data_IF_588056760101
#
_entry.id   IF_588056760101
#
_cell.length_a   1.000
_cell.length_b   1.000
_cell.length_c   1.000
_cell.angle_alpha   90.00
_cell.angle_beta   90.00
_cell.angle_gamma   90.00
#
_symmetry.space_group_name_H-M   'P 1'
#
loop_
_entity.id
_entity.type
_entity.pdbx_description
1 polymer ?
#
# COMPACT_ATOMS: atom_id res chain seq x y z
N UNK A 1 -46.36 -1.38 85.06
CA UNK A 1 -45.66 -0.22 85.78
C UNK A 1 -44.23 -0.90 85.40
N UNK A 2 -43.21 -0.29 85.20
CA UNK A 2 -41.70 0.03 84.83
C UNK A 2 -41.26 -1.45 83.17
N UNK A 3 -40.81 -0.33 82.44
CA UNK A 3 -40.34 -0.59 81.21
C UNK A 3 -38.38 -1.01 81.68
N UNK A 4 -37.79 -2.22 80.90
CA UNK A 4 -36.72 -2.44 80.67
C UNK A 4 -36.40 -2.41 79.06
N UNK A 5 -35.76 -1.58 79.55
CA UNK A 5 -35.13 -1.24 78.15
C UNK A 5 -33.60 -1.52 78.14
N UNK A 6 -33.73 -2.55 76.30
CA UNK A 6 -32.74 -3.47 76.37
C UNK A 6 -31.76 -3.36 75.20
N UNK A 7 -30.86 -2.64 75.19
CA UNK A 7 -29.76 -1.90 74.84
C UNK A 7 -28.98 -2.81 73.66
N UNK A 8 -29.45 -3.25 72.28
CA UNK A 8 -28.70 -3.99 71.77
C UNK A 8 -27.58 -3.38 70.41
N UNK A 9 -26.49 -3.28 71.13
CA UNK A 9 -25.18 -2.84 70.17
C UNK A 9 -25.31 -3.75 68.97
N UNK A 10 -25.22 -2.79 68.30
CA UNK A 10 -24.87 -3.27 66.80
C UNK A 10 -23.22 -3.03 66.48
N UNK A 11 -22.57 -4.20 66.00
CA UNK A 11 -20.99 -4.06 66.07
C UNK A 11 -21.69 -4.06 64.34
N UNK A 12 -21.02 -3.15 63.46
CA UNK A 12 -20.61 -3.10 62.58
C UNK A 12 -19.47 -3.31 61.96
N UNK A 13 -19.35 -4.69 61.33
CA UNK A 13 -18.53 -5.26 60.57
C UNK A 13 -17.92 -4.10 59.18
N UNK A 14 -17.05 -3.46 58.87
CA UNK A 14 -16.42 -3.30 57.86
C UNK A 14 -15.94 -3.80 57.32
N UNK A 15 -16.61 -4.55 55.98
CA UNK A 15 -16.25 -5.31 55.24
C UNK A 15 -15.08 -4.27 54.21
N UNK A 16 -14.25 -4.31 54.43
CA UNK A 16 -12.94 -3.99 53.21
C UNK A 16 -13.08 -4.43 51.78
N UNK A 17 -14.30 -4.05 51.13
CA UNK A 17 -14.02 -4.60 49.58
C UNK A 17 -12.38 -4.08 48.93
N UNK A 18 -11.54 -4.62 48.97
CA UNK A 18 -10.21 -4.97 48.29
C UNK A 18 -10.27 -4.77 46.79
N UNK A 19 -10.85 -3.80 45.82
CA UNK A 19 -10.72 -3.58 44.61
C UNK A 19 -9.28 -4.36 44.07
N UNK A 20 -9.23 -5.55 44.27
CA UNK A 20 -7.87 -5.57 43.81
C UNK A 20 -7.77 -5.95 42.00
N UNK A 21 -7.10 -4.12 41.40
CA UNK A 21 -6.60 -4.28 40.50
C UNK A 21 -6.26 -5.37 39.70
N UNK A 22 -7.25 -6.12 39.06
CA UNK A 22 -6.49 -6.98 38.10
C UNK A 22 -5.89 -6.37 36.93
N UNK A 23 -4.81 -6.37 37.12
CA UNK A 23 -2.86 -6.05 35.97
C UNK A 23 -3.95 -6.86 35.03
N UNK A 24 -4.79 -7.11 33.93
CA UNK A 24 -5.04 -7.78 33.07
C UNK A 24 -3.38 -7.65 32.67
N UNK A 25 -2.96 -9.10 31.80
CA UNK A 25 -1.89 -8.80 31.29
C UNK A 25 -1.65 -8.50 30.12
N UNK A 26 -1.03 -7.14 30.20
CA UNK A 26 -1.12 -6.82 28.43
C UNK A 26 0.15 -7.98 27.79
N UNK A 27 -0.70 -9.00 27.63
CA UNK A 27 0.22 -9.68 27.35
C UNK A 27 0.30 -9.50 25.72
N UNK A 28 1.34 -8.88 24.94
CA UNK A 28 0.81 -8.87 23.89
C UNK A 28 0.68 -10.36 23.46
N UNK A 29 -0.40 -10.28 22.36
CA UNK A 29 -1.64 -10.93 21.79
C UNK A 29 -0.60 -11.93 20.96
N UNK A 30 -0.39 -13.74 21.87
CA UNK A 30 0.43 -14.07 20.64
C UNK A 30 -0.74 -14.86 19.76
N UNK A 31 -0.41 -14.41 18.78
CA UNK A 31 -0.90 -14.89 17.87
C UNK A 31 -0.88 -15.70 17.22
N UNK A 32 -1.72 -16.75 17.82
CA UNK A 32 -2.01 -18.31 17.41
C UNK A 32 -1.98 -18.55 15.64
N UNK A 33 -1.43 -19.13 15.51
CA UNK A 33 -1.31 -20.14 13.95
C UNK A 33 -2.26 -21.82 14.32
N UNK A 34 -2.58 -21.85 13.15
CA UNK A 34 -2.44 -21.60 12.01
C UNK A 34 -2.94 -19.78 11.15
N UNK A 35 -3.04 -19.29 10.73
CA UNK A 35 -3.26 -18.02 10.44
C UNK A 35 -4.07 -17.65 8.36
N UNK A 36 -4.81 -17.90 8.28
CA UNK A 36 -5.45 -17.59 7.19
C UNK A 36 -5.54 -16.14 6.42
N UNK A 37 -4.97 -15.68 5.29
CA UNK A 37 -5.57 -14.55 4.65
C UNK A 37 -6.02 -14.64 3.11
N UNK A 38 -7.05 -13.82 2.81
CA UNK A 38 -6.93 -13.67 1.74
C UNK A 38 -6.48 -12.75 0.65
N UNK A 39 -5.25 -12.79 0.07
CA UNK A 39 -4.51 -11.84 -0.83
C UNK A 39 -5.15 -11.91 -2.34
N UNK A 40 -4.08 -11.14 -3.12
CA UNK A 40 -4.68 -10.74 -4.43
C UNK A 40 -4.86 -12.08 -5.59
N UNK A 41 -3.93 -13.02 -5.32
CA UNK A 41 -4.63 -14.58 -5.51
C UNK A 41 -5.50 -14.89 -5.42
N UNK A 42 -5.64 -16.28 -6.27
CA UNK A 42 -6.94 -17.25 -6.35
C UNK A 42 -7.48 -17.63 -5.27
N UNK A 43 -6.69 -18.36 -4.49
CA UNK A 43 -6.56 -18.88 -2.91
C UNK A 43 -6.10 -18.58 -2.08
N UNK A 44 -6.44 -18.63 -0.77
CA UNK A 44 -6.40 -18.22 0.68
C UNK A 44 -4.68 -18.84 0.84
N UNK A 45 -3.74 -17.64 1.52
CA UNK A 45 -2.52 -18.06 2.04
C UNK A 45 -2.62 -18.41 3.66
N UNK A 46 -2.39 -19.48 3.75
CA UNK A 46 -2.22 -20.20 4.78
C UNK A 46 -1.06 -20.32 5.77
N UNK A 47 -0.49 -20.13 7.06
CA UNK A 47 0.78 -20.35 7.39
C UNK A 47 0.22 -20.73 8.95
N UNK A 48 1.18 -21.84 8.93
CA UNK A 48 0.86 -22.99 9.67
C UNK A 48 1.59 -22.55 11.39
N UNK A 49 2.88 -21.64 11.08
CA UNK A 49 3.57 -21.37 12.39
C UNK A 49 4.60 -19.86 11.86
N UNK A 50 4.99 -19.49 12.61
CA UNK A 50 5.83 -17.86 12.17
C UNK A 50 7.15 -18.22 11.44
N UNK A 51 6.87 -17.75 9.83
CA UNK A 51 7.65 -18.04 9.00
C UNK A 51 9.14 -17.37 9.87
N UNK A 52 10.05 -17.48 9.45
CA UNK A 52 11.82 -17.87 9.61
C UNK A 52 12.44 -17.24 8.24
N UNK A 53 12.09 -18.27 6.98
CA UNK A 53 12.62 -17.68 5.98
C UNK A 53 11.37 -17.42 4.47
N UNK A 54 11.77 -15.33 4.96
CA UNK A 54 10.72 -15.68 3.84
C UNK A 54 11.46 -14.53 2.44
N UNK A 55 10.96 -15.14 1.85
CA UNK A 55 11.45 -14.12 0.16
C UNK A 55 10.66 -13.51 -0.41
N UNK A 56 10.74 -12.02 -0.37
CA UNK A 56 9.70 -11.15 -1.27
C UNK A 56 10.38 -11.52 -2.22
N UNK A 57 9.48 -11.16 -3.23
CA UNK A 57 9.34 -10.71 -4.82
C UNK A 57 8.50 -9.42 -5.84
N UNK A 58 9.23 -9.04 -5.85
CA UNK A 58 8.96 -7.36 -6.27
C UNK A 58 9.46 -6.17 -5.01
N UNK A 59 9.59 -4.86 -5.69
CA UNK A 59 9.91 -3.84 -4.86
C UNK A 59 8.99 -3.36 -3.78
N UNK A 60 7.81 -3.55 -3.87
CA UNK A 60 6.50 -3.65 -2.97
C UNK A 60 6.81 -4.62 -1.43
N UNK A 61 6.53 -5.74 -1.71
CA UNK A 61 7.15 -6.99 -0.94
C UNK A 61 8.18 -6.82 0.46
N UNK A 62 9.06 -6.21 -0.68
CA UNK A 62 10.46 -6.17 -0.10
C UNK A 62 10.37 -5.12 1.22
N UNK A 63 9.97 -4.04 0.43
CA UNK A 63 9.49 -2.77 1.36
C UNK A 63 8.95 -2.82 2.33
N UNK A 64 7.77 -3.47 2.52
CA UNK A 64 6.86 -4.20 3.53
C UNK A 64 7.86 -4.67 4.45
N UNK A 65 8.40 -5.73 4.19
CA UNK A 65 8.90 -6.92 5.09
C UNK A 65 10.42 -5.91 5.94
N UNK A 66 10.62 -4.88 5.46
CA UNK A 66 11.85 -3.69 5.74
C UNK A 66 11.44 -2.85 6.89
N UNK A 67 10.03 -2.86 6.13
CA UNK A 67 8.97 -1.49 6.86
C UNK A 67 8.43 -1.89 8.70
N UNK A 68 8.20 -3.80 8.19
CA UNK A 68 7.65 -4.53 9.80
C UNK A 68 9.16 -4.90 10.43
N UNK A 69 10.66 -4.74 10.39
CA UNK A 69 11.25 -4.89 10.78
C UNK A 69 11.52 -6.51 10.37
N UNK A 70 11.41 -7.10 9.46
CA UNK A 70 11.89 -8.78 9.15
C UNK A 70 13.10 -8.45 8.70
N UNK A 71 13.72 -7.89 8.33
CA UNK A 71 15.26 -7.76 7.80
C UNK A 71 15.65 -9.46 7.97
N UNK A 72 15.84 -9.71 9.14
CA UNK A 72 16.69 -10.72 9.63
C UNK A 72 15.95 -12.28 9.63
N UNK A 73 14.41 -12.17 8.92
CA UNK A 73 13.58 -13.62 7.86
C UNK A 73 14.11 -12.97 6.54
N UNK A 74 14.52 -12.42 5.90
CA UNK A 74 14.39 -11.78 4.82
C UNK A 74 15.57 -12.26 4.06
N UNK A 75 15.02 -13.16 3.00
CA UNK A 75 16.03 -14.19 2.11
C UNK A 75 16.22 -13.29 0.68
N UNK A 76 16.58 -12.22 0.25
CA UNK A 76 16.51 -11.89 -0.94
C UNK A 76 17.14 -12.74 -1.77
N UNK A 77 16.43 -12.45 -3.39
CA UNK A 77 16.55 -12.74 -4.55
C UNK A 77 16.16 -11.72 -5.28
N UNK A 78 17.16 -12.18 -6.61
CA UNK A 78 17.21 -11.47 -7.79
C UNK A 78 15.85 -11.27 -8.25
N UNK A 79 14.98 -10.12 -7.68
CA UNK A 79 13.58 -9.74 -8.57
C UNK A 79 13.84 -9.67 -9.87
N UNK A 80 15.19 -9.14 -10.90
CA UNK A 80 15.01 -9.39 -12.51
C UNK A 80 14.94 -10.38 -12.96
N UNK A 81 15.00 -11.59 -12.16
CA UNK A 81 15.17 -12.69 -12.70
C UNK A 81 13.60 -13.32 -13.06
N UNK A 82 13.14 -13.71 -13.87
CA UNK A 82 11.86 -14.58 -14.62
C UNK A 82 11.80 -16.09 -14.59
N UNK A 83 10.53 -16.56 -15.05
CA UNK A 83 10.53 -17.51 -15.06
C UNK A 83 11.66 -18.48 -14.25
N UNK A 84 12.40 -19.60 -14.95
CA UNK A 84 12.68 -21.30 -13.97
C UNK A 84 13.84 -20.28 -13.54
N UNK A 85 14.67 -19.72 -13.85
CA UNK A 85 15.75 -18.95 -12.98
C UNK A 85 15.43 -18.29 -11.54
N UNK A 86 14.33 -17.41 -11.70
CA UNK A 86 13.39 -17.07 -10.74
C UNK A 86 13.08 -18.07 -9.45
N UNK A 87 12.64 -19.18 -9.90
CA UNK A 87 11.69 -20.03 -9.50
C UNK A 87 12.98 -21.37 -8.63
N UNK A 88 13.83 -21.38 -9.25
CA UNK A 88 15.29 -21.89 -9.31
C UNK A 88 15.96 -21.22 -8.19
N UNK A 89 15.77 -19.47 -7.57
CA UNK A 89 16.23 -18.79 -6.64
C UNK A 89 15.27 -18.93 -5.25
N UNK A 90 14.43 -18.86 -6.00
CA UNK A 90 13.14 -19.17 -4.66
C UNK A 90 13.49 -20.65 -4.38
N UNK A 91 13.52 -21.69 -4.99
CA UNK A 91 13.85 -23.02 -4.14
C UNK A 91 15.21 -23.15 -3.22
N UNK A 92 16.19 -22.78 -3.95
CA UNK A 92 17.41 -22.62 -2.89
C UNK A 92 17.73 -21.68 -2.05
N UNK A 93 16.83 -20.40 -1.78
CA UNK A 93 15.86 -19.59 -0.77
C UNK A 93 15.38 -20.81 0.70
N UNK A 94 15.11 -21.82 -0.18
CA UNK A 94 13.86 -22.76 0.90
C UNK A 94 13.16 -21.84 1.90
N UNK A 95 12.13 -21.18 1.35
CA UNK A 95 11.32 -20.46 1.97
C UNK A 95 10.32 -21.15 2.80
N UNK A 96 9.71 -20.53 3.96
CA UNK A 96 8.27 -21.18 4.41
C UNK A 96 7.52 -20.28 4.31
N UNK A 97 7.62 -18.99 3.70
CA UNK A 97 6.37 -18.09 2.99
C UNK A 97 7.24 -17.20 1.92
N UNK A 98 6.17 -16.71 0.85
CA UNK A 98 6.75 -16.18 -0.38
C UNK A 98 5.80 -15.28 -0.46
N UNK A 99 6.18 -13.58 -0.17
CA UNK A 99 5.60 -12.51 -0.37
C UNK A 99 5.97 -11.77 -1.67
N UNK A 100 4.71 -11.99 -2.66
CA UNK A 100 5.02 -11.43 -4.03
C UNK A 100 4.32 -10.06 -4.14
N UNK A 101 4.72 -9.54 -5.58
CA UNK A 101 3.71 -8.22 -5.89
C UNK A 101 3.05 -8.86 -7.17
N UNK A 102 1.72 -8.75 -7.09
CA UNK A 102 0.52 -8.69 -8.45
C UNK A 102 1.29 -8.94 -9.40
N UNK A 103 1.92 -7.76 -9.68
CA UNK A 103 2.49 -8.31 -10.74
C UNK A 103 4.01 -9.16 -11.38
N UNK A 104 3.87 -10.29 -10.33
CA UNK A 104 4.61 -11.38 -10.40
C UNK A 104 4.07 -12.04 -11.43
N UNK A 105 4.97 -12.73 -12.61
CA UNK A 105 4.20 -14.05 -13.46
C UNK A 105 3.02 -14.95 -12.29
N UNK A 106 2.12 -15.35 -12.78
CA UNK A 106 1.33 -16.33 -12.15
C UNK A 106 1.64 -17.21 -12.32
N UNK A 107 2.48 -17.76 -13.18
CA UNK A 107 3.06 -19.10 -14.13
C UNK A 107 4.21 -19.18 -13.57
N UNK A 108 4.90 -18.35 -12.68
CA UNK A 108 6.01 -17.96 -12.13
C UNK A 108 6.21 -18.93 -10.98
N UNK A 109 4.66 -17.99 -9.67
CA UNK A 109 3.86 -18.45 -8.77
C UNK A 109 3.43 -19.29 -8.77
N UNK A 110 2.99 -20.46 -9.31
CA UNK A 110 2.04 -21.66 -9.82
C UNK A 110 3.82 -22.44 -9.90
N UNK A 111 4.69 -22.56 -10.31
CA UNK A 111 6.20 -23.10 -10.47
C UNK A 111 6.25 -22.72 -8.98
N UNK A 112 6.61 -21.61 -8.55
CA UNK A 112 7.20 -21.78 -7.24
C UNK A 112 6.83 -22.34 -5.98
N UNK A 113 5.03 -22.58 -5.87
CA UNK A 113 4.33 -23.47 -5.14
C UNK A 113 4.72 -24.93 -5.52
N UNK A 114 4.78 -24.99 -6.59
CA UNK A 114 5.11 -27.00 -6.93
C UNK A 114 6.24 -26.63 -6.21
N UNK A 115 7.60 -26.03 -6.42
CA UNK A 115 8.87 -26.52 -6.26
C UNK A 115 9.44 -26.01 -4.63
N UNK A 116 8.35 -25.67 -4.03
CA UNK A 116 8.32 -25.37 -2.51
C UNK A 116 7.78 -25.70 -1.63
N UNK A 117 7.87 -26.21 -0.32
CA UNK A 117 6.08 -26.10 0.51
C UNK A 117 6.01 -24.95 1.37
N UNK A 118 6.31 -23.51 0.89
CA UNK A 118 6.00 -22.51 1.42
C UNK A 118 4.98 -21.85 1.25
N UNK A 119 4.74 -21.26 1.66
CA UNK A 119 3.55 -20.19 1.77
C UNK A 119 2.95 -18.74 0.77
N UNK A 120 2.61 -18.67 -0.18
CA UNK A 120 2.56 -17.83 -0.87
C UNK A 120 1.09 -17.17 -1.04
N UNK A 121 1.91 -15.15 -0.68
CA UNK A 121 0.68 -14.78 -0.74
C UNK A 121 1.00 -13.40 -1.53
N UNK A 122 0.18 -13.37 -2.31
CA UNK A 122 0.29 -12.12 -3.41
C UNK A 122 -0.34 -10.88 -2.83
N UNK A 123 0.64 -9.75 -2.96
CA UNK A 123 -0.06 -8.73 -2.36
C UNK A 123 -1.26 -8.06 -3.61
N UNK A 124 -2.46 -7.36 -3.09
CA UNK A 124 -3.02 -6.61 -4.02
C UNK A 124 -2.63 -5.34 -4.19
N UNK A 125 -2.58 -4.78 -5.28
CA UNK A 125 -1.86 -3.40 -5.24
C UNK A 125 -2.80 -2.70 -6.53
N UNK A 126 -4.38 -2.64 -6.09
CA UNK A 126 -4.91 -1.97 -7.42
C UNK A 126 -5.14 -0.23 -6.56
N UNK A 127 -5.57 -0.18 -5.55
CA UNK A 127 -5.36 1.06 -4.81
C UNK A 127 -4.74 1.18 -3.26
N UNK A 128 -4.70 2.21 -2.54
CA UNK A 128 -3.99 2.47 -1.11
C UNK A 128 -4.64 2.00 -0.37
N UNK A 129 -6.30 1.52 -0.39
CA UNK A 129 -6.78 0.37 0.11
C UNK A 129 -6.19 -0.76 0.38
N UNK A 130 -5.78 -1.46 -0.55
CA UNK A 130 -5.22 -2.84 -1.32
C UNK A 130 -3.80 -2.65 -0.43
N UNK A 131 -2.87 -2.26 -0.82
CA UNK A 131 -1.69 -1.47 0.27
C UNK A 131 -1.77 -1.92 1.95
N UNK A 132 -2.57 -0.60 2.09
CA UNK A 132 -2.99 -1.25 3.90
C UNK A 132 -3.56 -2.57 3.75
N UNK A 133 -4.00 -3.08 3.28
CA UNK A 133 -5.05 -4.52 3.25
C UNK A 133 -3.75 -5.69 3.58
N UNK A 134 -2.63 -5.22 2.69
CA UNK A 134 -1.38 -6.21 2.14
C UNK A 134 -0.35 -5.95 3.53
N UNK A 135 -0.15 -4.91 3.32
CA UNK A 135 0.63 -4.98 4.97
C UNK A 135 0.23 -5.41 6.44
N UNK A 136 -0.97 -5.51 6.98
CA UNK A 136 -2.23 -5.96 7.44
C UNK A 136 -1.81 -7.42 7.31
N UNK A 137 -2.00 -7.93 5.98
CA UNK A 137 -2.07 -9.40 5.85
C UNK A 137 -0.53 -10.06 6.37
N UNK A 138 0.10 -9.07 5.59
CA UNK A 138 2.05 -9.47 5.85
C UNK A 138 1.68 -9.22 7.48
N UNK A 139 1.63 -8.61 7.99
CA UNK A 139 1.46 -8.30 9.80
C UNK A 139 1.34 -9.54 10.39
N UNK A 140 -0.10 -10.04 10.04
CA UNK A 140 -0.51 -11.20 10.23
C UNK A 140 0.30 -12.67 10.12
N UNK A 141 0.55 -12.62 9.34
CA UNK A 141 1.30 -13.73 8.79
C UNK A 141 2.92 -14.29 9.25
N UNK A 142 3.45 -12.73 9.41
CA UNK A 142 4.79 -12.93 10.34
C UNK A 142 4.47 -12.48 11.62
N UNK A 143 3.49 -12.43 12.33
CA UNK A 143 3.67 -12.50 13.72
C UNK A 143 4.13 -10.70 14.56
N UNK A 144 3.56 -9.77 13.14
CA UNK A 144 4.25 -8.89 13.11
C UNK A 144 2.92 -7.29 13.47
N UNK A 145 1.84 -7.91 13.49
CA UNK A 145 0.11 -6.99 13.60
C UNK A 145 0.62 -5.62 14.08
N UNK A 146 1.15 -5.80 15.65
CA UNK A 146 1.76 -4.30 16.07
C UNK A 146 2.07 -3.36 14.95
N UNK A 147 3.20 -3.68 14.57
CA UNK A 147 4.26 -2.89 13.18
C UNK A 147 3.41 -2.35 12.33
N UNK A 148 2.48 -3.39 11.87
CA UNK A 148 1.50 -3.33 10.76
C UNK A 148 0.63 -2.28 11.43
N UNK A 149 0.18 -2.27 12.30
CA UNK A 149 -1.29 -1.14 12.49
C UNK A 149 -0.79 0.00 12.32
N UNK A 150 0.59 0.34 13.25
CA UNK A 150 1.35 1.48 13.24
C UNK A 150 1.31 2.59 12.00
N UNK A 151 1.94 1.08 11.11
CA UNK A 151 2.58 1.98 9.64
C UNK A 151 1.09 1.93 8.93
N UNK A 152 0.33 1.00 8.87
CA UNK A 152 -1.17 1.47 8.20
C UNK A 152 -1.79 2.79 8.81
N UNK A 153 -2.02 3.07 10.27
CA UNK A 153 -2.51 4.22 10.47
C UNK A 153 -1.71 5.59 10.44
N UNK A 154 -0.20 5.28 10.14
CA UNK A 154 0.65 6.57 9.37
C UNK A 154 -0.71 7.13 8.10
N UNK A 155 0.00 5.65 7.38
CA UNK A 155 -0.71 6.05 5.56
C UNK A 155 -1.82 6.54 5.76
N UNK A 156 -2.87 5.89 6.52
CA UNK A 156 -4.13 6.42 6.91
C UNK A 156 -4.16 7.57 7.29
N UNK A 157 -3.37 7.92 8.51
CA UNK A 157 -3.57 9.72 8.64
C UNK A 157 -3.29 10.37 7.42
N UNK A 158 -2.19 10.38 6.84
CA UNK A 158 -1.52 11.13 5.56
C UNK A 158 -2.67 10.90 4.04
N UNK A 159 -3.07 10.26 4.35
CA UNK A 159 -4.70 10.28 3.40
C UNK A 159 -5.52 11.09 3.86
N UNK A 160 -6.09 10.71 5.07
CA UNK A 160 -7.22 12.31 5.72
C UNK A 160 -6.48 12.97 5.35
N UNK A 161 -5.20 13.57 5.97
CA UNK A 161 -4.14 14.99 5.72
C UNK A 161 -4.67 15.49 3.88
N UNK A 162 -4.42 14.89 3.39
CA UNK A 162 -4.42 15.02 1.97
C UNK A 162 -6.21 15.65 1.82
N UNK A 163 -6.87 14.08 1.62
CA UNK A 163 -8.55 14.61 1.95
C UNK A 163 -8.81 16.00 2.43
N UNK A 164 -8.37 16.33 3.52
CA UNK A 164 -8.77 17.68 4.05
C UNK A 164 -8.20 18.75 3.07
N UNK A 165 -6.64 18.61 2.47
CA UNK A 165 -6.18 20.00 1.82
C UNK A 165 -7.08 20.04 0.80
N UNK A 166 -7.42 19.05 0.03
CA UNK A 166 -8.00 19.12 -0.95
C UNK A 166 -9.28 19.54 -1.20
N UNK A 167 -10.14 19.41 0.37
CA UNK A 167 -11.75 19.95 0.26
C UNK A 167 -11.72 20.92 -0.48
N UNK A 168 -13.23 21.00 -1.08
CA UNK A 168 -13.31 22.28 -1.90
C UNK A 168 -12.41 22.60 -2.91
N UNK A 169 -11.30 22.07 -3.32
CA UNK A 169 -10.62 22.25 -4.95
C UNK A 169 -11.28 21.82 -6.14
N UNK A 170 -11.06 22.56 -7.28
CA UNK A 170 -11.48 21.70 -8.60
C UNK A 170 -10.63 20.69 -8.61
N UNK A 171 -11.74 19.92 -9.08
CA UNK A 171 -11.48 18.93 -10.07
C UNK A 171 -10.33 18.78 -10.85
N UNK A 172 -8.85 18.18 -10.93
CA UNK A 172 -8.14 18.58 -11.87
C UNK A 172 -7.88 17.27 -12.91
N UNK A 173 -8.12 17.29 -14.02
CA UNK A 173 -7.70 16.56 -14.81
C UNK A 173 -6.36 16.24 -15.45
N UNK A 174 -5.59 15.35 -15.22
CA UNK A 174 -4.23 14.48 -15.34
C UNK A 174 -3.94 13.41 -16.23
N UNK A 175 -3.00 13.90 -17.03
CA UNK A 175 -2.51 12.53 -18.29
C UNK A 175 -1.33 12.21 -17.53
N UNK A 176 -1.08 11.09 -17.48
CA UNK A 176 0.16 10.26 -16.89
C UNK A 176 0.93 9.43 -17.89
N UNK A 177 2.11 10.11 -17.92
CA UNK A 177 3.10 9.63 -19.06
C UNK A 177 3.85 8.71 -18.27
N UNK A 178 3.97 7.36 -18.67
CA UNK A 178 4.96 6.61 -18.62
C UNK A 178 6.00 5.90 -19.39
N UNK A 179 6.52 6.82 -20.35
CA UNK A 179 7.37 6.94 -21.44
C UNK A 179 6.66 6.52 -22.75
N UNK A 180 7.13 7.45 -23.75
CA UNK A 180 6.88 7.47 -25.53
C UNK A 180 5.59 7.78 -25.30
N UNK A 181 4.56 8.62 -24.21
CA UNK A 181 3.15 8.24 -24.19
C UNK A 181 2.10 7.19 -23.84
N UNK A 182 2.59 6.33 -23.21
CA UNK A 182 2.35 5.33 -23.02
C UNK A 182 1.88 5.59 -21.79
N UNK A 183 0.75 5.19 -21.14
CA UNK A 183 -0.13 5.61 -19.69
C UNK A 183 -1.01 4.24 -18.82
N UNK A 184 -1.26 4.97 -17.67
CA UNK A 184 -1.77 4.27 -17.16
C UNK A 184 -3.70 3.85 -17.50
N UNK A 185 -3.85 2.55 -16.65
CA UNK A 185 -5.54 2.81 -16.59
C UNK A 185 -5.58 3.13 -15.38
N UNK A 186 -6.89 3.89 -14.89
CA UNK A 186 -6.83 4.85 -13.55
C UNK A 186 -7.61 3.66 -12.63
N UNK A 187 -7.27 2.48 -12.93
CA UNK A 187 -7.90 0.85 -12.08
C UNK A 187 -6.46 0.67 -11.04
N UNK A 188 -5.19 1.78 -11.61
CA UNK A 188 -4.19 0.98 -10.63
C UNK A 188 -3.81 1.85 -9.49
N UNK A 189 -2.97 1.99 -8.94
CA UNK A 189 -2.28 2.52 -7.73
C UNK A 189 -2.30 4.09 -7.95
N UNK A 190 -1.67 4.29 -8.93
CA UNK A 190 -1.69 5.71 -8.93
C UNK A 190 -3.01 6.35 -9.59
N UNK A 191 -3.27 5.62 -10.17
CA UNK A 191 -5.40 5.87 -10.75
C UNK A 191 -6.05 6.31 -9.41
N UNK A 192 -5.82 5.22 -8.59
CA UNK A 192 -6.75 5.68 -7.07
C UNK A 192 -5.74 6.46 -6.68
N UNK A 193 -4.72 6.99 -6.92
CA UNK A 193 -4.35 8.25 -5.68
C UNK A 193 -4.35 9.44 -6.36
N UNK A 194 -4.69 9.43 -7.82
CA UNK A 194 -5.00 10.72 -8.69
C UNK A 194 -6.54 11.05 -8.07
N UNK A 195 -7.11 9.91 -8.03
CA UNK A 195 -8.77 10.25 -7.29
C UNK A 195 -8.85 10.70 -6.14
N UNK A 196 -8.35 9.89 -5.25
CA UNK A 196 -8.05 10.17 -3.95
C UNK A 196 -7.55 12.00 -3.59
N UNK A 197 -6.55 12.20 -4.37
CA UNK A 197 -5.87 13.54 -4.82
C UNK A 197 -6.97 14.54 -5.48
N UNK A 198 -8.19 13.97 -5.49
CA UNK A 198 -9.13 15.09 -5.95
C UNK A 198 -8.92 15.20 -7.44
N UNK A 199 -8.37 14.35 -8.18
CA UNK A 199 -7.79 14.56 -9.52
C UNK A 199 -8.64 13.37 -10.20
N UNK A 200 -8.44 13.30 -11.92
CA UNK A 200 -9.17 12.19 -12.54
C UNK A 200 -8.14 12.43 -13.91
N UNK A 201 -7.94 10.97 -14.05
CA UNK A 201 -6.55 10.61 -15.41
C UNK A 201 -7.90 10.62 -16.72
N UNK A 202 -7.06 11.31 -17.13
CA UNK A 202 -8.04 11.09 -18.43
C UNK A 202 -7.57 10.40 -19.62
N UNK A 203 -6.93 8.92 -19.22
CA UNK A 203 -6.71 7.99 -20.45
C UNK A 203 -7.84 6.59 -19.79
N UNK A 204 -8.65 6.81 -18.30
CA UNK A 204 -9.51 6.48 -18.32
C UNK A 204 -9.27 4.70 -17.91
N UNK A 205 -10.15 4.12 -17.47
CA UNK A 205 -10.18 2.85 -16.78
C UNK A 205 -9.65 1.59 -17.69
N UNK A 206 -9.52 1.58 -19.19
CA UNK A 206 -8.82 1.03 -19.76
C UNK A 206 -8.46 1.37 -20.98
N UNK A 207 -7.35 1.93 -20.69
CA UNK A 207 -6.37 2.79 -22.49
C UNK A 207 -6.14 1.61 -23.23
N UNK A 208 -5.96 2.04 -24.49
CA UNK A 208 -5.83 1.53 -25.79
C UNK A 208 -3.97 0.84 -25.28
N UNK A 209 -3.80 -0.55 -25.62
CA UNK A 209 -2.43 -0.96 -25.66
C UNK A 209 -1.13 0.36 -26.37
N UNK A 210 -0.25 0.79 -26.01
CA UNK A 210 0.71 1.49 -26.76
C UNK A 210 0.40 2.56 -26.46
N UNK A 211 0.96 3.54 -27.32
CA UNK A 211 1.00 5.45 -27.38
C UNK A 211 -0.43 5.83 -27.45
N UNK A 212 -0.60 6.75 -25.76
CA UNK A 212 -1.78 7.11 -25.97
C UNK A 212 -1.88 8.24 -27.62
N UNK A 213 -3.22 8.62 -28.22
CA UNK A 213 -2.97 9.11 -29.40
C UNK A 213 -3.08 10.51 -28.70
N UNK A 214 -1.71 10.91 -29.51
CA UNK A 214 -1.97 12.63 -29.97
C UNK A 214 -2.46 13.17 -30.07
N UNK A 215 -3.89 13.19 -30.77
CA UNK A 215 -4.87 13.84 -31.40
C UNK A 215 -5.73 13.74 -30.07
N UNK A 216 -5.76 12.67 -29.61
CA UNK A 216 -7.03 12.44 -28.56
C UNK A 216 -6.40 12.86 -27.16
N UNK A 217 -5.03 13.37 -26.80
CA UNK A 217 -4.52 14.10 -25.70
C UNK A 217 -5.16 15.42 -25.97
N UNK A 218 -4.69 15.92 -26.78
CA UNK A 218 -5.02 17.83 -27.29
C UNK A 218 -6.24 17.78 -27.54
N UNK A 219 -7.17 16.73 -27.98
CA UNK A 219 -9.38 17.30 -28.04
C UNK A 219 -9.15 17.46 -26.40
N UNK A 220 -8.85 16.20 -25.27
CA UNK A 220 -8.83 16.10 -23.57
C UNK A 220 -8.31 17.32 -22.85
N UNK A 221 -6.96 18.19 -23.67
CA UNK A 221 -5.97 19.27 -22.69
C UNK A 221 -5.99 18.77 -21.29
N UNK A 222 -5.73 18.00 -21.11
CA UNK A 222 -5.56 18.07 -19.16
C UNK A 222 -5.24 18.92 -18.65
N UNK A 223 -5.50 19.19 -17.30
CA UNK A 223 -4.68 20.45 -16.58
C UNK A 223 -3.38 20.20 -16.26
N UNK A 224 -3.11 19.10 -16.47
CA UNK A 224 -1.95 18.62 -15.14
C UNK A 224 -1.38 17.76 -16.05
N UNK A 225 0.12 17.52 -16.76
CA UNK A 225 0.79 16.41 -16.94
C UNK A 225 1.88 16.24 -15.88
N UNK A 226 1.45 14.47 -15.90
CA UNK A 226 2.72 13.56 -14.44
C UNK A 226 3.20 12.90 -16.02
N UNK A 227 4.51 12.78 -15.36
CA UNK A 227 5.19 11.93 -15.98
C UNK A 227 6.13 11.11 -14.82
N UNK A 228 5.89 9.44 -14.91
CA UNK A 228 6.39 8.58 -13.98
C UNK A 228 8.22 8.91 -13.94
N UNK A 229 8.89 8.43 -12.89
CA UNK A 229 10.37 8.49 -12.39
C UNK A 229 10.79 6.97 -13.69
N UNK A 230 11.96 7.81 -14.06
CA UNK A 230 12.66 6.95 -15.16
C UNK A 230 11.83 6.70 -16.59
N UNK A 231 10.74 7.12 -16.87
CA UNK A 231 10.31 7.67 -17.71
C UNK A 231 11.11 8.11 -19.18
N UNK A 232 11.98 9.09 -18.60
CA UNK A 232 12.57 9.83 -19.50
C UNK A 232 11.83 11.18 -19.82
N UNK A 233 10.66 11.53 -19.53
CA UNK A 233 9.63 12.43 -20.00
C UNK A 233 10.17 13.91 -19.32
N UNK A 234 10.60 14.80 -19.60
CA UNK A 234 11.08 16.42 -19.18
C UNK A 234 9.86 17.22 -19.99
N UNK A 235 10.19 18.42 -19.37
CA UNK A 235 9.44 19.77 -19.69
C UNK A 235 9.65 20.07 -21.63
N UNK A 236 11.00 20.48 -20.92
CA UNK A 236 11.29 20.33 -22.33
C UNK A 236 11.80 19.46 -23.77
N UNK A 237 11.13 18.37 -23.58
CA UNK A 237 11.34 17.49 -24.24
C UNK A 237 9.75 17.81 -24.92
N UNK A 238 9.00 17.87 -24.18
CA UNK A 238 7.28 18.11 -24.32
C UNK A 238 7.06 19.24 -25.42
N UNK A 239 7.96 20.14 -24.48
CA UNK A 239 7.81 21.93 -25.07
C UNK A 239 8.19 21.89 -26.40
N UNK A 240 9.62 20.86 -27.22
CA UNK A 240 10.25 20.63 -28.05
C UNK A 240 9.05 20.00 -29.17
N UNK A 241 8.47 19.46 -29.04
CA UNK A 241 7.38 18.13 -29.52
C UNK A 241 5.74 18.99 -29.90
N UNK A 242 6.22 18.73 -31.37
CA UNK A 242 5.33 19.52 -32.32
C UNK A 242 3.77 19.02 -31.72
N UNK A 243 3.70 17.75 -31.79
CA UNK A 243 1.87 17.36 -30.93
C UNK A 243 1.35 17.92 -29.68
N UNK A 244 2.46 18.09 -28.95
CA UNK A 244 1.79 18.50 -27.58
C UNK A 244 1.86 19.61 -27.14
N UNK A 245 3.28 20.54 -27.73
CA UNK A 245 3.23 21.74 -26.95
C UNK A 245 2.07 22.70 -26.54
N UNK A 246 1.21 22.46 -27.93
CA UNK A 246 -0.34 23.13 -27.29
C UNK A 246 -0.87 22.71 -26.64
N UNK A 247 -0.79 21.77 -25.27
CA UNK A 247 -1.43 21.15 -24.32
C UNK A 247 -1.41 22.50 -23.37
N UNK A 248 -2.39 22.69 -22.79
CA UNK A 248 -2.60 24.16 -21.66
C UNK A 248 -1.02 23.38 -20.29
N UNK A 249 -1.94 21.97 -20.08
CA UNK A 249 -0.62 21.32 -19.28
C UNK A 249 0.93 22.05 -19.01
N UNK A 250 1.40 21.95 -20.94
CA UNK A 250 3.14 22.26 -21.11
C UNK A 250 3.23 23.36 -21.22
N UNK A 251 2.56 24.61 -21.92
CA UNK A 251 2.27 25.73 -21.76
C UNK A 251 2.28 26.33 -20.39
N UNK A 252 1.65 26.30 -19.40
CA UNK A 252 1.69 26.72 -18.27
C UNK A 252 2.76 26.27 -17.65
N UNK A 253 3.05 25.47 -18.21
CA UNK A 253 4.13 24.70 -16.76
C UNK A 253 3.66 23.76 -15.61
N UNK A 254 2.19 23.13 -16.01
CA UNK A 254 1.83 22.31 -15.13
C UNK A 254 1.98 21.10 -15.05
N UNK A 255 3.10 20.72 -14.86
CA UNK A 255 4.20 19.56 -15.39
C UNK A 255 4.70 18.73 -14.03
N UNK A 256 5.01 17.50 -13.33
CA UNK A 256 5.46 17.18 -12.38
C UNK A 256 6.33 16.16 -12.86
N UNK A 257 7.37 15.26 -12.11
CA UNK A 257 7.75 13.88 -12.13
C UNK A 257 7.55 13.16 -10.78
N UNK A 258 6.29 11.85 -10.94
CA UNK A 258 6.16 11.28 -10.00
C UNK A 258 7.32 10.30 -9.26
N UNK A 259 7.76 10.36 -7.62
CA UNK A 259 8.36 9.51 -7.39
C UNK A 259 8.47 7.68 -7.81
N UNK A 260 9.27 7.05 -7.54
CA UNK A 260 9.18 5.93 -8.30
C UNK A 260 8.12 5.26 -6.93
N UNK A 261 7.62 5.33 -6.09
CA UNK A 261 6.99 5.13 -4.76
C UNK A 261 5.83 5.70 -5.22
N UNK A 262 5.05 6.14 -6.40
CA UNK A 262 3.44 6.29 -6.55
C UNK A 262 2.93 5.28 -7.59
N UNK A 263 4.32 4.40 -8.06
CA UNK A 263 3.89 3.06 -8.63
C UNK A 263 3.91 2.02 -8.06
N UNK A 264 4.88 1.73 -7.23
CA UNK A 264 4.95 0.79 -6.30
C UNK A 264 4.29 0.66 -4.53
N UNK A 265 3.45 -0.19 -4.59
CA UNK A 265 2.36 -1.03 -3.56
C UNK A 265 3.51 -0.93 -2.65
N UNK A 266 3.52 -0.42 -1.56
CA UNK A 266 4.37 -0.15 -0.89
C UNK A 266 4.24 0.79 0.35
N UNK A 267 4.70 0.85 1.74
CA UNK A 267 4.89 1.26 2.78
C UNK A 267 4.71 2.94 2.25
N UNK A 268 5.40 3.54 1.18
CA UNK A 268 5.27 5.00 1.08
C UNK A 268 4.13 5.55 0.39
N UNK A 269 3.10 4.72 0.43
CA UNK A 269 2.15 4.85 -0.35
C UNK A 269 1.32 6.38 0.23
N UNK A 270 1.38 6.50 1.48
CA UNK A 270 0.73 7.96 2.15
C UNK A 270 1.84 9.28 1.38
N UNK A 271 3.26 8.90 1.24
CA UNK A 271 4.03 10.05 0.94
C UNK A 271 3.82 10.42 -0.61
N UNK A 272 3.56 9.11 -1.33
CA UNK A 272 3.40 9.49 -2.69
C UNK A 272 2.29 10.03 -3.21
N UNK A 273 0.78 9.91 -2.21
CA UNK A 273 -0.23 10.67 -1.92
C UNK A 273 -0.57 11.64 -2.17
N UNK A 274 0.59 12.39 -0.84
CA UNK A 274 0.74 13.67 -0.86
C UNK A 274 1.50 14.05 -2.04
N UNK A 275 2.43 13.89 -2.75
CA UNK A 275 3.44 14.11 -4.12
C UNK A 275 2.40 14.32 -4.80
N UNK A 276 1.40 13.44 -4.96
CA UNK A 276 0.40 13.41 -6.33
C UNK A 276 -0.81 15.08 -6.14
N UNK A 277 -0.95 14.60 -4.93
CA UNK A 277 -2.20 16.22 -4.45
C UNK A 277 -0.93 17.39 -4.48
N UNK A 278 0.18 17.60 -4.09
CA UNK A 278 0.86 18.30 -4.42
C UNK A 278 1.16 19.50 -6.19
N UNK A 279 1.09 17.78 -6.92
CA UNK A 279 1.17 18.44 -8.15
C UNK A 279 -0.43 18.63 -8.91
N UNK A 280 -1.26 17.69 -8.50
CA UNK A 280 -2.42 18.29 -8.85
C UNK A 280 -2.92 20.01 -7.91
N UNK A 281 -2.81 20.22 -6.83
CA UNK A 281 -3.04 21.09 -6.19
C UNK A 281 -2.18 21.83 -5.30
N UNK A 282 -1.18 22.49 -6.23
CA UNK A 282 0.08 23.11 -5.85
C UNK A 282 -0.33 24.56 -4.33
N UNK A 283 -1.34 24.79 -5.14
CA UNK A 283 -1.84 25.98 -3.90
C UNK A 283 -2.80 25.64 -2.47
N UNK A 284 -3.07 24.26 -2.77
CA UNK A 284 -3.80 23.91 -2.12
C UNK A 284 -3.14 22.95 -0.79
N UNK A 285 -1.60 22.59 -1.42
CA UNK A 285 -1.18 21.24 -0.68
C UNK A 285 -0.08 21.90 -0.15
N UNK A 286 0.40 23.10 -0.18
CA UNK A 286 2.17 24.12 0.12
C UNK A 286 1.40 24.07 1.79
#
# INVERSE_FOLDING_TARGET
MRVALVSVAALLLLAGTACGERSEPTGALVQGYPIRVQGGGDAATVVRSAPKRIVPVGAGPRAILQSLGLKGRTIEVDDTLVGLPLVDAIRRAKPDLIVASSETDPLDLARARSATDAAVYVEPSGSLGDVVGAIGDVGLLTGTAVQARRLTGRIEAKRQAVARKVAGSPLVTAFVDTGGFSTISSRTLLGDLIELAHGRSVAGASPEQGPFPAKRLLELDPGVYLATAGSGVTLKGLRARAGVKRLRAIRTGRFAVLPPEATIAGPAVGDALEQVARALHPDAAG
#
